data_IF_530493706515
#
_entry.id   IF_530493706515
#
_cell.length_a   1.000
_cell.length_b   1.000
_cell.length_c   1.000
_cell.angle_alpha   90.00
_cell.angle_beta   90.00
_cell.angle_gamma   90.00
#
_symmetry.space_group_name_H-M   'P 1'
#
loop_
_entity.id
_entity.type
_entity.pdbx_description
1 polymer ?
#
# COMPACT_ATOMS: atom_id res chain seq x y z
N UNK A 1 -32.96 14.40 30.85
CA UNK A 1 -32.64 13.14 30.60
C UNK A 1 -31.97 12.39 29.33
N UNK A 2 -32.74 13.37 28.08
CA UNK A 2 -31.67 13.17 26.53
C UNK A 2 -30.35 13.22 26.26
N UNK A 3 -29.73 14.04 27.02
CA UNK A 3 -27.90 14.64 26.44
C UNK A 3 -27.85 13.65 27.18
N UNK A 4 -27.44 12.55 28.18
CA UNK A 4 -26.74 11.22 28.52
C UNK A 4 -26.89 10.39 27.73
N UNK A 5 -27.94 10.25 27.03
CA UNK A 5 -28.46 8.97 26.05
C UNK A 5 -27.78 9.56 25.00
N UNK A 6 -27.54 10.76 24.19
CA UNK A 6 -26.78 11.44 23.40
C UNK A 6 -25.80 11.13 22.83
N UNK A 7 -24.92 11.43 24.15
CA UNK A 7 -23.41 11.36 24.72
C UNK A 7 -23.12 9.75 24.94
N UNK A 8 -23.86 9.17 25.11
CA UNK A 8 -23.35 7.36 24.94
C UNK A 8 -23.60 7.09 23.67
N UNK A 9 -24.69 7.03 22.68
CA UNK A 9 -24.58 6.87 21.25
C UNK A 9 -23.22 7.89 20.79
N UNK A 10 -22.93 8.83 20.97
CA UNK A 10 -21.52 9.32 20.34
C UNK A 10 -20.29 8.32 20.80
N UNK A 11 -20.39 8.26 22.04
CA UNK A 11 -19.19 7.75 22.68
C UNK A 11 -19.25 5.98 21.89
N UNK A 12 -20.16 5.21 22.40
CA UNK A 12 -20.16 3.73 21.66
C UNK A 12 -20.12 3.63 20.57
N UNK A 13 -19.96 4.78 19.72
CA UNK A 13 -20.11 4.76 18.16
C UNK A 13 -21.00 3.70 17.74
N UNK A 14 -20.52 3.76 15.47
CA UNK A 14 -20.78 2.48 15.26
C UNK A 14 -19.81 1.55 14.55
N UNK A 15 -19.38 0.06 14.91
CA UNK A 15 -18.58 -0.30 14.32
C UNK A 15 -18.90 -1.00 13.07
N UNK A 16 -18.05 -1.39 12.56
CA UNK A 16 -18.23 -2.26 11.20
C UNK A 16 -16.42 -3.29 11.04
N UNK A 17 -16.93 -4.40 10.99
CA UNK A 17 -16.34 -5.43 11.02
C UNK A 17 -15.96 -6.29 9.51
N UNK A 18 -14.95 -7.20 9.91
CA UNK A 18 -14.54 -8.18 8.87
C UNK A 18 -16.08 -9.27 8.32
N UNK A 19 -16.16 -9.54 9.38
CA UNK A 19 -18.06 -10.38 9.32
C UNK A 19 -19.05 -9.75 8.49
N UNK A 20 -19.38 -8.50 8.67
CA UNK A 20 -20.13 -7.30 8.39
C UNK A 20 -19.88 -7.52 6.83
N UNK A 21 -18.85 -6.86 6.74
CA UNK A 21 -18.17 -6.47 5.41
C UNK A 21 -16.69 -7.15 4.98
N UNK A 22 -16.76 -7.76 3.27
CA UNK A 22 -15.73 -8.45 2.74
C UNK A 22 -14.80 -7.04 2.03
N UNK A 23 -13.50 -7.45 1.97
CA UNK A 23 -12.38 -6.37 2.03
C UNK A 23 -12.27 -5.30 3.03
N UNK A 24 -12.94 -5.16 3.74
CA UNK A 24 -12.78 -3.95 5.15
C UNK A 24 -11.12 -3.95 5.72
N UNK A 25 -10.59 -5.17 4.66
CA UNK A 25 -8.73 -5.65 5.52
C UNK A 25 -8.20 -4.34 4.23
N UNK A 26 -9.01 -3.45 3.21
CA UNK A 26 -8.47 -2.57 2.06
C UNK A 26 -8.17 -1.32 2.80
N UNK A 27 -9.27 -0.95 4.10
CA UNK A 27 -9.52 0.44 4.60
C UNK A 27 -7.62 0.58 5.27
N UNK A 28 -7.18 -0.64 5.85
CA UNK A 28 -6.20 -0.64 6.56
C UNK A 28 -4.63 -0.63 5.17
N UNK A 29 -4.68 -0.18 4.26
CA UNK A 29 -3.86 0.16 3.59
C UNK A 29 -3.94 1.27 3.61
N UNK A 30 -2.94 1.98 2.73
CA UNK A 30 -2.29 3.53 3.20
C UNK A 30 -3.35 4.30 2.43
N UNK A 31 -3.79 4.05 1.13
CA UNK A 31 -4.45 4.48 1.05
C UNK A 31 -6.25 4.51 1.52
N UNK A 32 -6.42 3.43 2.01
CA UNK A 32 -7.30 3.15 2.72
C UNK A 32 -7.59 4.29 4.01
N UNK A 33 -6.26 4.46 4.41
CA UNK A 33 -5.96 4.98 6.07
C UNK A 33 -6.69 7.06 5.66
N UNK A 34 -5.96 6.99 4.19
CA UNK A 34 -6.44 8.22 3.31
C UNK A 34 -7.47 8.68 3.36
N UNK A 35 -8.26 7.97 2.48
CA UNK A 35 -9.62 7.73 2.04
C UNK A 35 -9.96 8.05 3.16
N UNK A 36 -10.16 7.20 4.34
CA UNK A 36 -10.72 7.52 5.89
C UNK A 36 -10.80 9.09 6.50
N UNK A 37 -9.54 9.40 6.52
CA UNK A 37 -9.19 11.15 6.94
C UNK A 37 -10.00 11.51 5.55
N UNK A 38 -10.18 11.44 4.46
CA UNK A 38 -11.03 12.57 3.70
C UNK A 38 -12.82 12.53 4.58
N UNK A 39 -13.25 11.16 4.71
CA UNK A 39 -13.97 10.58 5.37
C UNK A 39 -14.53 11.59 6.43
N UNK A 40 -13.64 11.59 7.57
CA UNK A 40 -13.53 12.06 8.63
C UNK A 40 -14.17 13.71 8.32
N UNK A 41 -13.14 13.98 7.69
CA UNK A 41 -13.51 15.65 7.16
C UNK A 41 -14.77 16.29 6.35
N UNK A 42 -15.03 15.00 5.31
CA UNK A 42 -16.51 15.46 4.76
C UNK A 42 -17.65 15.50 5.95
N UNK A 43 -17.57 14.36 6.79
CA UNK A 43 -18.75 14.23 7.34
C UNK A 43 -18.76 14.70 8.64
N UNK A 44 -17.59 15.36 9.62
CA UNK A 44 -17.47 15.87 10.72
C UNK A 44 -17.59 14.66 11.58
N UNK A 45 -17.16 13.21 11.42
CA UNK A 45 -16.75 12.17 12.13
C UNK A 45 -15.36 12.34 12.38
N UNK A 46 -15.47 10.76 13.48
CA UNK A 46 -14.20 10.61 14.02
C UNK A 46 -13.91 9.28 13.49
N UNK A 47 -13.36 8.45 13.21
CA UNK A 47 -13.32 7.39 12.40
C UNK A 47 -11.73 6.70 13.21
N UNK A 48 -11.46 5.44 13.81
CA UNK A 48 -10.77 4.93 14.85
C UNK A 48 -10.98 3.56 13.96
N UNK A 49 -9.71 3.06 13.34
CA UNK A 49 -9.46 2.01 12.48
C UNK A 49 -8.78 0.88 13.52
N UNK A 50 -8.91 -0.10 14.01
CA UNK A 50 -8.14 -1.17 14.91
C UNK A 50 -8.00 -2.40 13.77
N UNK A 51 -6.55 -2.01 13.70
CA UNK A 51 -5.91 -3.10 12.74
C UNK A 51 -5.77 -4.50 13.23
N UNK A 52 -5.80 -4.61 14.47
CA UNK A 52 -5.32 -6.05 15.04
C UNK A 52 -6.88 -7.01 15.24
N UNK A 53 -7.84 -6.51 15.21
CA UNK A 53 -8.98 -7.23 15.05
C UNK A 53 -10.00 -6.73 14.00
N UNK A 54 -9.28 -6.17 12.61
CA UNK A 54 -9.56 -5.21 11.51
C UNK A 54 -11.17 -4.57 11.89
N UNK A 55 -11.06 -4.15 12.62
CA UNK A 55 -12.47 -3.55 12.95
C UNK A 55 -12.35 -1.68 12.45
N UNK A 56 -13.70 -1.43 11.99
CA UNK A 56 -13.79 0.04 11.80
C UNK A 56 -14.77 0.81 12.97
N UNK A 57 -14.60 1.68 14.08
CA UNK A 57 -15.12 2.62 14.73
C UNK A 57 -15.69 3.76 14.32
N UNK A 58 -16.96 4.27 14.41
CA UNK A 58 -17.05 5.58 13.92
C UNK A 58 -17.65 6.31 14.71
N UNK A 59 -17.64 7.34 15.29
CA UNK A 59 -18.15 8.01 16.36
C UNK A 59 -18.47 9.84 15.79
N UNK A 60 -19.29 10.15 16.10
CA UNK A 60 -20.34 11.65 15.64
C UNK A 60 -21.51 11.58 16.10
N UNK A 61 -22.67 12.47 15.64
CA UNK A 61 -23.62 12.52 15.49
C UNK A 61 -24.59 11.47 14.76
N UNK A 62 -25.60 11.48 14.89
CA UNK A 62 -26.17 10.04 14.28
C UNK A 62 -25.98 10.15 12.83
N UNK A 63 -26.68 11.05 12.40
CA UNK A 63 -26.42 11.40 11.20
C UNK A 63 -25.19 11.48 10.05
N UNK A 64 -24.33 11.94 10.76
CA UNK A 64 -23.29 11.63 9.95
C UNK A 64 -22.62 10.39 10.43
N UNK A 65 -22.50 10.16 11.16
CA UNK A 65 -22.09 8.73 11.65
C UNK A 65 -23.19 7.84 10.21
N UNK A 66 -24.28 7.88 9.73
CA UNK A 66 -24.96 7.54 8.66
C UNK A 66 -24.31 7.49 7.63
N UNK A 67 -23.90 8.70 7.23
CA UNK A 67 -23.07 9.22 5.99
C UNK A 67 -21.77 8.66 5.87
N UNK A 68 -21.37 8.65 6.68
CA UNK A 68 -19.65 8.23 6.88
C UNK A 68 -19.76 6.74 6.45
N UNK A 69 -20.49 5.96 7.25
CA UNK A 69 -20.73 4.58 6.86
C UNK A 69 -21.43 3.97 4.99
N UNK A 70 -22.49 5.39 4.78
CA UNK A 70 -23.18 5.10 3.26
C UNK A 70 -22.21 5.23 2.65
N UNK A 71 -20.81 6.11 2.68
CA UNK A 71 -19.75 6.54 1.69
C UNK A 71 -19.18 5.55 2.50
N UNK A 72 -18.92 4.72 3.22
CA UNK A 72 -17.70 3.69 3.12
C UNK A 72 -18.74 1.96 2.61
N UNK A 73 -19.90 1.87 2.74
CA UNK A 73 -20.75 0.77 2.02
C UNK A 73 -20.57 0.86 0.73
N UNK A 74 -20.22 2.44 -0.06
CA UNK A 74 -19.84 2.30 -1.45
C UNK A 74 -18.60 2.24 -2.05
N UNK A 75 -17.58 3.03 -1.10
CA UNK A 75 -16.15 2.67 -1.59
C UNK A 75 -16.02 1.15 -1.10
N UNK A 76 -16.29 0.18 -0.28
CA UNK A 76 -16.55 -0.94 -0.32
C UNK A 76 -16.52 -2.03 -1.49
N UNK A 77 -18.08 -1.63 -1.86
CA UNK A 77 -18.84 -2.21 -2.93
C UNK A 77 -18.13 -1.80 -4.30
N UNK A 78 -17.67 -0.85 -4.37
CA UNK A 78 -16.89 -0.31 -5.67
C UNK A 78 -15.63 -1.52 -5.94
N UNK A 79 -14.55 -1.34 -4.74
CA UNK A 79 -13.58 -2.37 -4.58
C UNK A 79 -13.88 -3.58 -4.35
N UNK A 80 -15.55 -4.55 -4.11
CA UNK A 80 -15.82 -5.70 -4.45
C UNK A 80 -16.12 -6.19 -6.19
N UNK A 81 -16.40 -5.21 -6.53
CA UNK A 81 -16.95 -5.28 -8.04
C UNK A 81 -15.24 -5.27 -8.98
N UNK A 82 -14.30 -4.32 -8.25
CA UNK A 82 -12.90 -4.45 -8.95
C UNK A 82 -12.33 -5.53 -9.44
N UNK A 83 -11.78 -5.34 -10.60
CA UNK A 83 -10.85 -6.61 -10.96
C UNK A 83 -9.20 -6.66 -10.20
N UNK A 84 -8.89 -7.82 -9.69
CA UNK A 84 -7.35 -7.61 -9.16
C UNK A 84 -6.55 -8.51 -9.74
N UNK A 85 -5.31 -8.00 -10.05
CA UNK A 85 -4.23 -8.79 -10.95
C UNK A 85 -3.07 -8.41 -10.25
N UNK A 86 -2.24 -9.25 -9.59
CA UNK A 86 -1.15 -9.69 -9.09
C UNK A 86 -0.01 -10.15 -10.18
N UNK A 87 1.42 -9.25 -9.34
CA UNK A 87 2.32 -9.51 -10.64
C UNK A 87 3.55 -9.80 -9.59
N UNK A 88 4.40 -10.85 -9.94
CA UNK A 88 5.84 -11.11 -9.45
C UNK A 88 6.67 -9.77 -9.57
N UNK A 89 7.38 -8.99 -8.79
CA UNK A 89 8.20 -7.85 -8.75
C UNK A 89 9.70 -8.50 -8.70
N UNK A 90 9.75 -10.00 -8.63
CA UNK A 90 10.94 -11.15 -8.61
C UNK A 90 11.06 -11.90 -9.68
N UNK A 91 12.04 -12.27 -10.71
CA UNK A 91 12.04 -13.59 -11.39
C UNK A 91 12.96 -13.35 -12.29
N UNK A 92 13.55 -14.19 -13.16
CA UNK A 92 14.84 -14.00 -14.19
C UNK A 92 14.47 -13.10 -15.13
N UNK A 93 12.94 -12.59 -15.19
CA UNK A 93 12.72 -12.13 -16.47
C UNK A 93 12.61 -10.33 -15.77
N UNK A 94 12.84 -10.39 -14.68
CA UNK A 94 12.58 -9.39 -13.97
C UNK A 94 14.05 -8.08 -13.30
N UNK A 95 14.61 -7.65 -13.22
CA UNK A 95 15.79 -7.12 -13.23
C UNK A 95 15.87 -6.93 -11.69
N UNK A 96 16.92 -7.00 -10.83
CA UNK A 96 17.27 -6.86 -9.16
C UNK A 96 17.02 -5.29 -9.10
N UNK A 97 16.22 -5.10 -7.54
CA UNK A 97 16.07 -4.14 -7.44
C UNK A 97 14.55 -3.25 -7.97
N UNK A 98 13.87 -4.16 -8.85
CA UNK A 98 12.56 -3.53 -9.54
C UNK A 98 11.81 -2.97 -8.61
N UNK A 99 11.37 -3.71 -7.64
CA UNK A 99 10.52 -3.33 -6.42
C UNK A 99 11.16 -2.04 -5.60
N UNK A 100 11.99 -1.69 -5.58
CA UNK A 100 13.18 -0.21 -5.10
C UNK A 100 12.80 0.81 -6.01
N UNK A 101 12.97 0.73 -7.60
CA UNK A 101 12.78 1.21 -8.41
C UNK A 101 11.78 1.69 -8.36
N UNK A 102 10.32 1.20 -8.37
CA UNK A 102 9.34 1.64 -8.27
C UNK A 102 8.74 2.23 -7.37
N UNK A 103 9.41 1.84 -5.80
CA UNK A 103 8.83 3.12 -4.90
C UNK A 103 10.04 4.32 -5.13
N UNK A 104 11.01 4.51 -5.30
CA UNK A 104 11.76 5.78 -5.56
C UNK A 104 11.19 6.73 -6.52
N UNK A 105 10.35 5.82 -7.50
CA UNK A 105 10.00 6.51 -8.85
C UNK A 105 8.37 6.53 -8.64
N UNK A 106 7.55 6.09 -7.55
CA UNK A 106 6.07 6.30 -7.95
C UNK A 106 5.72 6.81 -6.17
N UNK A 107 6.89 6.88 -5.50
CA UNK A 107 6.70 6.77 -3.68
C UNK A 107 5.98 6.06 -3.27
N UNK A 108 6.68 5.50 -1.90
CA UNK A 108 6.62 4.52 -1.06
C UNK A 108 5.35 3.63 -0.84
N UNK A 109 4.23 4.77 -1.46
CA UNK A 109 2.90 4.32 -1.39
C UNK A 109 2.68 3.92 -2.38
N UNK A 110 3.23 4.05 -3.79
CA UNK A 110 2.80 3.78 -5.09
C UNK A 110 1.55 4.82 -5.43
N UNK A 111 1.22 6.18 -4.75
CA UNK A 111 0.42 6.91 -5.52
C UNK A 111 0.19 7.60 -5.98
N UNK A 112 1.32 7.80 -6.46
CA UNK A 112 1.60 8.39 -8.03
C UNK A 112 1.44 7.39 -9.13
N UNK A 113 1.64 6.29 -9.17
CA UNK A 113 1.43 5.02 -10.03
C UNK A 113 -0.17 4.92 -10.11
N UNK A 114 -0.98 5.22 -8.91
CA UNK A 114 -2.42 4.92 -8.78
C UNK A 114 -3.08 6.23 -9.71
N UNK A 115 -2.21 7.28 -9.48
CA UNK A 115 -2.66 8.33 -10.14
C UNK A 115 -3.09 8.21 -11.40
N UNK A 116 -1.27 8.21 -12.23
CA UNK A 116 -0.89 7.67 -13.63
C UNK A 116 -1.79 6.88 -14.25
N UNK A 117 -2.05 5.57 -13.63
CA UNK A 117 -2.71 4.60 -14.30
C UNK A 117 -4.43 4.27 -14.08
N UNK A 118 -4.85 5.36 -13.24
CA UNK A 118 -6.44 5.35 -12.99
C UNK A 118 -6.28 4.10 -11.95
N UNK A 119 -5.71 3.78 -11.30
CA UNK A 119 -5.79 2.34 -10.27
C UNK A 119 -7.14 2.67 -9.42
N UNK A 120 -7.47 2.19 -8.74
CA UNK A 120 -8.41 2.38 -8.04
C UNK A 120 -6.92 2.27 -6.54
N UNK A 121 -6.51 1.13 -6.23
CA UNK A 121 -5.52 1.20 -5.08
C UNK A 121 -4.29 -0.11 -5.67
N UNK A 122 -3.56 0.28 -4.98
CA UNK A 122 -2.26 -0.76 -4.88
C UNK A 122 -1.70 -1.31 -3.86
N UNK A 123 -1.89 -2.88 -4.08
CA UNK A 123 -1.45 -3.72 -2.63
C UNK A 123 0.16 -4.04 -2.80
N UNK A 124 1.20 -3.85 -2.23
CA UNK A 124 2.38 -4.53 -1.91
C UNK A 124 2.58 -5.29 -1.02
N UNK A 125 2.95 -6.78 -1.47
CA UNK A 125 3.35 -7.72 -0.47
C UNK A 125 5.20 -7.51 -0.37
N UNK A 126 5.76 -6.41 0.32
CA UNK A 126 7.24 -7.07 0.90
C UNK A 126 8.01 -8.06 0.49
N UNK A 127 7.50 -8.62 1.69
CA UNK A 127 8.20 -10.00 1.64
C UNK A 127 8.29 -10.69 0.20
N UNK A 128 6.88 -10.79 -0.41
CA UNK A 128 6.75 -11.88 -1.34
C UNK A 128 6.99 -11.47 -2.47
N UNK A 129 7.28 -10.07 -2.47
CA UNK A 129 7.66 -9.12 -4.02
C UNK A 129 6.53 -9.60 -4.90
N UNK A 130 5.40 -9.09 -4.16
CA UNK A 130 4.25 -9.37 -5.00
C UNK A 130 3.29 -7.71 -4.75
N UNK A 131 3.51 -7.08 -6.22
CA UNK A 131 2.18 -6.07 -6.35
C UNK A 131 0.90 -6.74 -6.62
N UNK A 132 -0.21 -6.37 -6.11
CA UNK A 132 -1.65 -6.26 -7.12
C UNK A 132 -2.16 -5.08 -7.10
N UNK A 133 -2.16 -5.17 -8.18
CA UNK A 133 -3.07 -3.78 -9.18
C UNK A 133 -4.94 -4.14 -8.66
N UNK A 134 -5.35 -2.97 -8.25
CA UNK A 134 -7.42 -3.14 -8.01
C UNK A 134 -7.57 -1.95 -8.79
N UNK A 135 -8.67 -2.57 -9.69
CA UNK A 135 -9.25 -1.26 -10.70
C UNK A 135 -10.37 -2.05 -11.61
N UNK A 136 -10.29 -1.36 -12.62
CA UNK A 136 -10.70 -1.60 -13.51
C UNK A 136 -10.00 -2.77 -15.17
N UNK A 137 -10.09 -3.17 -15.91
CA UNK A 137 -9.19 -3.29 -16.50
C UNK A 137 -8.43 -3.04 -17.40
N UNK A 138 -8.74 -1.78 -18.23
CA UNK A 138 -7.95 -0.54 -18.59
C UNK A 138 -7.17 -0.12 -17.56
N UNK A 139 -7.22 0.06 -16.02
CA UNK A 139 -6.58 0.76 -15.11
C UNK A 139 -5.42 -0.20 -15.04
N UNK A 140 -5.85 -1.55 -15.15
CA UNK A 140 -4.74 -2.58 -14.97
C UNK A 140 -3.76 -3.10 -16.04
N UNK A 141 -3.95 -2.56 -17.11
CA UNK A 141 -3.32 -3.09 -18.26
C UNK A 141 -3.10 -1.90 -18.49
N UNK A 142 -2.68 -0.15 -18.28
CA UNK A 142 -2.15 0.86 -18.26
C UNK A 142 -1.22 0.46 -17.00
N UNK A 143 -1.39 0.39 -16.13
CA UNK A 143 -0.85 0.25 -14.62
C UNK A 143 0.46 -0.83 -15.42
N UNK A 144 -0.07 -2.17 -16.12
CA UNK A 144 1.14 -3.00 -16.97
C UNK A 144 1.85 -2.56 -17.46
N UNK A 145 1.84 -1.53 -18.18
CA UNK A 145 2.32 -1.03 -19.48
C UNK A 145 3.21 -0.64 -18.56
N UNK A 146 3.06 0.99 -17.74
CA UNK A 146 3.82 1.62 -17.18
C UNK A 146 5.10 0.69 -16.15
N UNK A 147 4.60 -0.65 -15.73
CA UNK A 147 5.48 -1.07 -15.13
C UNK A 147 6.51 -1.60 -15.42
N UNK A 148 6.03 -2.61 -16.93
CA UNK A 148 6.69 -2.81 -18.09
C UNK A 148 8.17 -1.70 -18.35
N UNK A 149 7.36 -0.74 -18.62
CA UNK A 149 8.35 0.26 -19.45
C UNK A 149 9.25 1.08 -18.33
N UNK A 150 9.27 0.68 -17.18
CA UNK A 150 10.28 0.32 -16.12
C UNK A 150 11.25 -0.68 -16.37
N UNK A 151 10.71 -1.35 -16.60
CA UNK A 151 11.48 -3.29 -16.21
C UNK A 151 12.07 -2.66 -17.45
N UNK A 152 12.21 -2.48 -18.71
CA UNK A 152 12.69 -2.22 -20.13
C UNK A 152 13.61 -0.97 -19.33
N UNK A 153 13.25 -0.04 -19.31
CA UNK A 153 14.52 1.03 -19.19
C UNK A 153 15.84 0.52 -18.26
N UNK A 154 15.48 -0.16 -17.06
CA UNK A 154 16.39 -0.92 -16.20
C UNK A 154 17.27 -1.80 -16.63
N UNK A 155 16.81 -2.60 -17.77
CA UNK A 155 17.26 -3.39 -18.41
C UNK A 155 18.49 -3.43 -19.47
N UNK A 156 17.59 -2.08 -19.93
CA UNK A 156 18.40 -1.20 -20.98
C UNK A 156 19.97 -0.62 -20.44
N UNK A 157 19.46 0.01 -19.00
CA UNK A 157 20.88 1.35 -18.24
C UNK A 157 21.58 -0.52 -18.10
N UNK A 158 21.21 -1.34 -17.09
CA UNK A 158 22.27 -2.28 -17.00
C UNK A 158 23.05 -3.39 -17.59
N UNK A 159 22.58 -3.29 -19.10
CA UNK A 159 23.20 -3.34 -20.10
C UNK A 159 23.97 -2.64 -20.97
N UNK A 160 24.62 -1.45 -20.52
CA UNK A 160 25.04 -0.59 -20.37
C UNK A 160 26.07 -0.64 -19.55
N UNK A 161 25.84 -0.75 -18.24
CA UNK A 161 26.90 -0.55 -17.08
C UNK A 161 27.34 -2.17 -16.74
N UNK A 162 27.73 -2.64 -17.63
CA UNK A 162 28.97 -3.88 -17.44
C UNK A 162 30.24 -3.92 -16.65
N UNK A 163 30.67 -3.57 -16.31
CA UNK A 163 32.11 -2.57 -15.26
C UNK A 163 31.71 -3.28 -14.12
N UNK A 164 32.58 -4.44 -13.67
CA UNK A 164 32.98 -4.78 -12.08
C UNK A 164 31.68 -5.49 -11.19
N UNK A 165 31.31 -6.71 -11.62
CA UNK A 165 30.78 -7.30 -10.41
C UNK A 165 31.85 -8.35 -9.52
N UNK A 166 32.95 -7.18 -9.19
CA UNK A 166 33.25 -7.46 -7.65
C UNK A 166 32.28 -7.76 -6.33
N UNK A 167 32.50 -9.01 -6.00
CA UNK A 167 32.25 -9.43 -4.43
C UNK A 167 30.74 -8.43 -3.58
N UNK A 168 29.77 -7.76 -4.65
CA UNK A 168 28.74 -7.52 -4.28
C UNK A 168 28.12 -8.33 -3.46
N UNK A 169 27.39 -7.89 -2.33
CA UNK A 169 26.53 -8.21 -1.61
C UNK A 169 25.12 -7.98 -1.57
N UNK A 170 24.06 -8.67 -1.83
CA UNK A 170 22.71 -8.26 -2.50
C UNK A 170 21.96 -8.00 -1.38
N UNK A 171 21.28 -6.60 -1.11
CA UNK A 171 20.57 -6.17 -0.39
C UNK A 171 19.34 -7.26 -0.33
N UNK A 172 18.74 -7.75 1.07
CA UNK A 172 17.96 -8.81 1.32
C UNK A 172 16.54 -8.60 1.05
N UNK A 173 16.32 -7.01 0.80
CA UNK A 173 14.98 -6.51 0.76
C UNK A 173 14.70 -6.43 -0.74
N UNK A 174 15.57 -5.33 -1.57
CA UNK A 174 15.64 -4.68 -2.74
C UNK A 174 16.10 -5.72 -3.66
N UNK A 175 17.44 -6.74 -3.54
CA UNK A 175 17.66 -7.52 -4.26
C UNK A 175 18.99 -6.60 -4.97
N UNK A 176 18.98 -5.42 -4.85
CA UNK A 176 19.84 -4.62 -5.69
C UNK A 176 21.24 -5.50 -4.91
N UNK A 177 22.55 -5.12 -5.72
CA UNK A 177 23.62 -5.18 -5.58
C UNK A 177 24.31 -4.12 -4.58
N UNK A 178 24.74 -4.54 -3.51
CA UNK A 178 25.41 -3.28 -2.95
C UNK A 178 26.83 -3.29 -2.37
N UNK A 179 27.70 -2.46 -2.81
CA UNK A 179 29.02 -2.39 -2.38
C UNK A 179 29.03 -2.83 -1.21
N UNK A 180 30.31 -3.31 -0.76
CA UNK A 180 31.09 -3.62 0.44
C UNK A 180 31.19 -2.47 1.77
N UNK A 181 31.24 -1.75 1.00
CA UNK A 181 32.07 -0.18 1.97
C UNK A 181 30.52 0.34 2.30
N UNK A 182 28.61 -0.19 1.93
CA UNK A 182 27.99 0.48 2.02
C UNK A 182 26.77 -0.39 2.68
N UNK A 183 26.71 -1.63 3.47
CA UNK A 183 26.22 -2.98 3.87
C UNK A 183 26.22 -2.21 4.87
N UNK A 184 24.53 -2.28 5.26
CA UNK A 184 23.99 -1.67 6.66
C UNK A 184 23.74 -3.20 7.03
N UNK A 185 24.16 -3.64 8.08
CA UNK A 185 23.49 -5.12 9.21
C UNK A 185 22.61 -4.39 10.02
N UNK A 186 21.17 -5.15 10.47
CA UNK A 186 20.84 -4.94 11.55
C UNK A 186 21.64 -5.96 12.44
N UNK A 187 21.08 -5.48 14.08
CA UNK A 187 22.37 -6.60 15.30
C UNK A 187 21.51 -7.22 14.46
N UNK A 188 20.74 -7.49 14.97
CA UNK A 188 19.56 -8.74 15.70
C UNK A 188 19.33 -9.97 14.15
N UNK A 189 19.81 -9.92 12.89
CA UNK A 189 19.36 -10.55 12.01
C UNK A 189 20.86 -10.57 11.39
N UNK A 190 21.73 -9.53 11.14
CA UNK A 190 22.67 -9.77 10.75
C UNK A 190 22.90 -9.65 9.35
N UNK A 191 21.55 -9.48 8.72
CA UNK A 191 21.23 -9.60 6.83
C UNK A 191 21.59 -8.02 6.63
N UNK A 192 22.68 -8.57 4.70
CA UNK A 192 22.99 -7.00 4.38
C UNK A 192 21.32 -6.22 3.79
N UNK A 193 21.94 -5.39 3.91
CA UNK A 193 20.75 -4.14 3.47
C UNK A 193 21.74 -2.61 3.07
N UNK A 194 21.14 -2.35 2.24
CA UNK A 194 21.17 -1.09 1.36
C UNK A 194 20.37 0.09 2.00
N UNK A 195 21.40 1.49 2.55
CA UNK A 195 21.10 2.39 3.22
C UNK A 195 19.45 2.66 3.13
N UNK A 196 18.94 3.00 2.29
CA UNK A 196 17.69 3.34 1.38
C UNK A 196 16.79 2.54 2.29
N UNK A 197 17.51 0.77 1.98
CA UNK A 197 16.45 -0.52 2.60
C UNK A 197 16.89 -0.43 3.95
N UNK A 198 17.71 0.13 4.50
CA UNK A 198 17.64 -0.38 6.35
C UNK A 198 17.05 1.12 6.53
N UNK A 199 16.87 2.69 5.97
CA UNK A 199 16.60 3.19 6.88
C UNK A 199 14.97 3.31 6.62
N UNK A 200 14.55 2.66 5.93
CA UNK A 200 12.68 2.26 6.01
C UNK A 200 12.22 1.02 7.02
N UNK A 201 13.16 0.41 7.93
CA UNK A 201 13.19 -0.35 9.27
C UNK A 201 13.15 0.46 10.28
N UNK A 202 13.61 1.90 10.08
CA UNK A 202 13.48 2.98 11.31
C UNK A 202 12.06 3.62 11.56
N UNK A 203 11.49 3.39 10.55
CA UNK A 203 9.99 4.03 11.06
C UNK A 203 8.85 2.75 10.72
#
# INVERSE_FOLDING_TARGET
MKVKSDILGIIKGRVLDVETHANINRLFTWDGKEWLKTVMEKTDTTIVADERILSVSIHGEKENQKSAIDMMEVYLQKLKTSKSKTLSLKGDDKPPGLMKELMLRYEFDFKKLVQESGLQCIELNHRLHLITLIGEDRSIEDAGVIINSVIESMIKNRKECKLQRTQTRDCVVCFCPIQEGEIYRLEVCGHPYCKDCAELQLY
#
